data_IF_246347336442
#
_entry.id   IF_246347336442
#
_cell.length_a   1.000
_cell.length_b   1.000
_cell.length_c   1.000
_cell.angle_alpha   90.00
_cell.angle_beta   90.00
_cell.angle_gamma   90.00
#
_symmetry.space_group_name_H-M   'P 1'
#
loop_
_entity.id
_entity.type
_entity.pdbx_description
1 polymer ?
#
# COMPACT_ATOMS: atom_id res chain seq x y z
N UNK A 1 -9.21 38.68 1.77
CA UNK A 1 -8.02 37.90 1.97
C UNK A 1 -8.03 37.44 0.58
N UNK A 2 -7.14 37.27 -0.49
CA UNK A 2 -6.99 36.70 -1.80
C UNK A 2 -6.97 34.97 -1.38
N UNK A 3 -7.82 34.19 -2.59
CA UNK A 3 -8.04 32.85 -2.33
C UNK A 3 -6.35 32.13 -2.99
N UNK A 4 -6.34 31.27 -2.98
CA UNK A 4 -5.14 30.77 -3.84
C UNK A 4 -5.54 29.41 -4.92
N UNK A 5 -6.09 30.39 -5.75
CA UNK A 5 -7.22 29.15 -6.88
C UNK A 5 -6.59 29.69 -8.47
N UNK A 6 -6.20 28.88 -9.40
CA UNK A 6 -5.81 29.14 -10.45
C UNK A 6 -7.04 29.72 -11.52
N UNK A 7 -6.73 30.70 -12.38
CA UNK A 7 -7.74 31.20 -13.17
C UNK A 7 -8.13 30.32 -13.71
N UNK A 8 -6.97 29.54 -14.70
CA UNK A 8 -7.20 28.35 -16.14
C UNK A 8 -6.77 27.01 -15.52
N UNK A 9 -7.15 25.66 -15.84
CA UNK A 9 -6.32 24.71 -16.23
C UNK A 9 -5.22 24.39 -16.84
N UNK A 10 -4.14 23.66 -16.36
CA UNK A 10 -3.02 23.34 -17.58
C UNK A 10 -3.84 22.23 -18.33
N UNK A 11 -3.44 22.83 -19.85
CA UNK A 11 -3.73 22.05 -21.17
C UNK A 11 -2.95 21.07 -20.79
N UNK A 12 -3.39 19.20 -20.76
CA UNK A 12 -2.58 18.51 -20.43
C UNK A 12 -1.58 17.98 -21.66
N UNK A 13 -0.37 18.08 -21.14
CA UNK A 13 0.93 18.12 -22.62
C UNK A 13 0.27 16.57 -23.18
N UNK A 14 0.05 16.57 -24.99
CA UNK A 14 0.03 15.79 -25.70
C UNK A 14 1.11 14.72 -25.16
N UNK A 15 0.32 13.43 -24.87
CA UNK A 15 1.36 11.95 -24.19
C UNK A 15 1.84 11.38 -25.54
N UNK A 16 1.70 12.25 -26.71
CA UNK A 16 2.52 12.10 -27.92
C UNK A 16 3.98 12.04 -27.65
N UNK A 17 4.39 11.07 -27.18
CA UNK A 17 6.20 11.63 -26.94
C UNK A 17 6.50 11.75 -29.15
N UNK A 18 7.21 13.20 -28.57
CA UNK A 18 7.83 13.63 -29.72
C UNK A 18 9.37 12.83 -29.81
N UNK A 19 9.15 11.39 -30.43
CA UNK A 19 10.29 10.51 -30.57
C UNK A 19 10.80 10.95 -31.72
N UNK A 20 10.62 11.95 -32.56
CA UNK A 20 11.28 12.54 -33.65
C UNK A 20 11.50 13.67 -34.37
N UNK A 21 11.32 14.58 -32.99
CA UNK A 21 11.84 15.66 -32.66
C UNK A 21 13.41 15.89 -33.20
N UNK A 22 13.97 16.61 -33.95
CA UNK A 22 15.83 16.18 -33.68
C UNK A 22 16.16 16.84 -32.55
N UNK A 23 17.31 16.34 -31.91
CA UNK A 23 17.53 17.24 -30.92
C UNK A 23 18.53 18.51 -31.68
N UNK A 24 18.01 19.96 -30.53
CA UNK A 24 18.60 21.24 -30.89
C UNK A 24 20.31 21.11 -31.04
N UNK A 25 20.13 20.81 -32.02
CA UNK A 25 21.95 21.34 -32.30
C UNK A 25 22.06 22.95 -31.83
N UNK A 26 22.91 23.19 -31.27
CA UNK A 26 23.05 24.54 -31.12
C UNK A 26 23.41 25.12 -31.70
N UNK A 27 22.47 25.70 -32.39
CA UNK A 27 22.18 27.01 -33.57
C UNK A 27 22.49 28.22 -32.41
N UNK A 28 23.93 28.57 -32.36
CA UNK A 28 23.88 30.01 -32.15
C UNK A 28 22.85 31.15 -33.22
N UNK A 29 22.37 31.86 -32.47
CA UNK A 29 21.57 32.38 -33.66
C UNK A 29 22.64 33.81 -33.80
N UNK A 30 22.90 34.29 -34.86
CA UNK A 30 23.81 35.76 -35.29
C UNK A 30 23.38 36.95 -34.18
N UNK A 31 22.40 36.87 -33.45
CA UNK A 31 22.48 37.77 -31.50
C UNK A 31 23.09 37.05 -30.54
N UNK A 32 23.18 35.77 -30.82
CA UNK A 32 24.29 34.92 -29.37
C UNK A 32 23.24 34.77 -28.47
N UNK A 33 21.97 34.51 -28.34
CA UNK A 33 20.84 33.79 -27.92
C UNK A 33 21.34 32.47 -28.38
N UNK A 34 21.09 31.69 -26.76
CA UNK A 34 20.86 30.20 -26.94
C UNK A 34 19.80 29.60 -26.26
N UNK A 35 18.98 28.45 -26.89
CA UNK A 35 17.73 28.22 -26.31
C UNK A 35 18.66 27.08 -25.60
N UNK A 36 18.14 27.05 -24.47
CA UNK A 36 18.40 25.77 -23.41
C UNK A 36 16.82 25.14 -23.36
N UNK A 37 17.14 24.18 -24.50
CA UNK A 37 15.61 22.85 -24.37
C UNK A 37 16.20 21.69 -24.07
N UNK A 38 17.82 21.70 -23.25
CA UNK A 38 18.31 20.20 -23.23
C UNK A 38 18.24 19.81 -21.41
N UNK A 39 17.22 21.05 -20.82
CA UNK A 39 17.84 20.66 -19.20
C UNK A 39 17.07 19.20 -18.65
N UNK A 40 16.45 18.50 -19.16
CA UNK A 40 15.91 17.68 -18.94
C UNK A 40 16.57 16.41 -19.70
N UNK A 41 17.76 16.41 -20.28
CA UNK A 41 18.07 15.21 -21.30
C UNK A 41 20.01 15.30 -21.08
N UNK A 42 20.07 14.86 -19.93
CA UNK A 42 21.86 14.89 -19.64
C UNK A 42 22.68 14.58 -20.99
N UNK A 43 23.47 14.74 -22.15
CA UNK A 43 24.18 14.25 -22.89
C UNK A 43 25.19 13.11 -22.14
N UNK A 44 25.03 12.08 -23.46
CA UNK A 44 25.84 10.99 -22.94
C UNK A 44 27.51 11.51 -23.36
N UNK A 45 27.90 11.66 -22.02
CA UNK A 45 29.38 12.19 -22.15
C UNK A 45 30.35 11.46 -23.10
N UNK A 46 30.27 10.45 -23.54
CA UNK A 46 31.09 9.60 -24.69
C UNK A 46 29.93 8.64 -25.46
N UNK A 47 29.99 8.76 -26.72
CA UNK A 47 29.67 8.11 -27.82
C UNK A 47 30.41 6.70 -27.80
N UNK A 48 30.14 5.99 -27.08
CA UNK A 48 31.25 4.29 -27.52
C UNK A 48 30.39 4.04 -28.58
N UNK A 49 30.78 3.69 -29.79
CA UNK A 49 31.05 3.13 -30.89
C UNK A 49 30.76 1.95 -30.32
N UNK A 50 29.48 0.92 -31.29
CA UNK A 50 29.35 -0.64 -30.47
C UNK A 50 30.70 -0.94 -31.10
N UNK A 51 31.45 -1.91 -30.25
CA UNK A 51 32.68 -2.59 -30.84
C UNK A 51 32.02 -3.86 -31.83
N UNK A 52 32.41 -3.82 -33.16
CA UNK A 52 32.41 -4.31 -34.28
C UNK A 52 32.96 -5.74 -33.64
N UNK A 53 32.02 -6.92 -33.46
CA UNK A 53 31.75 -8.32 -33.10
C UNK A 53 32.98 -8.85 -33.96
N UNK A 54 33.98 -9.10 -33.52
CA UNK A 54 35.06 -10.29 -33.80
C UNK A 54 35.07 -11.26 -32.59
N UNK A 55 34.77 -12.54 -32.92
CA UNK A 55 34.80 -13.75 -31.78
C UNK A 55 36.10 -13.51 -30.89
N UNK A 56 35.72 -13.72 -29.62
CA UNK A 56 36.45 -14.86 -29.07
C UNK A 56 35.66 -14.76 -27.50
N UNK A 57 36.03 -15.95 -26.65
CA UNK A 57 35.43 -16.43 -25.91
C UNK A 57 36.53 -15.22 -24.28
N UNK A 58 35.50 -15.55 -23.58
CA UNK A 58 35.89 -16.00 -21.79
C UNK A 58 34.93 -15.63 -20.83
N UNK A 59 34.34 -15.97 -19.75
CA UNK A 59 33.62 -16.10 -19.31
C UNK A 59 34.02 -14.62 -18.35
N UNK A 60 33.28 -13.51 -18.11
CA UNK A 60 32.88 -12.96 -16.83
C UNK A 60 31.97 -12.14 -16.69
N UNK A 61 31.50 -11.69 -15.94
CA UNK A 61 29.91 -11.11 -16.31
C UNK A 61 29.55 -9.85 -17.09
N UNK A 62 28.67 -10.13 -17.77
CA UNK A 62 28.04 -9.33 -18.79
C UNK A 62 26.82 -8.38 -18.14
N UNK A 63 27.56 -7.44 -17.42
CA UNK A 63 26.65 -6.53 -17.15
C UNK A 63 26.03 -6.19 -18.30
N UNK A 64 24.71 -6.53 -17.66
CA UNK A 64 23.66 -6.12 -19.15
C UNK A 64 23.44 -5.23 -19.93
N UNK A 65 24.02 -4.97 -21.18
CA UNK A 65 23.16 -3.19 -21.75
C UNK A 65 22.06 -3.12 -22.07
N UNK A 66 21.51 -3.04 -20.88
CA UNK A 66 20.12 -2.42 -20.83
C UNK A 66 19.73 -1.05 -20.96
N UNK A 67 19.29 -0.79 -21.86
CA UNK A 67 19.50 1.14 -22.28
C UNK A 67 18.48 1.37 -20.72
N UNK A 68 19.43 2.51 -20.65
CA UNK A 68 18.69 3.10 -19.43
C UNK A 68 17.43 3.31 -19.10
N UNK A 69 16.91 3.63 -20.29
CA UNK A 69 15.48 4.17 -20.50
C UNK A 69 14.35 2.80 -20.29
N UNK A 70 14.76 1.48 -20.10
CA UNK A 70 14.17 0.60 -20.06
C UNK A 70 14.70 0.24 -18.58
N UNK A 71 15.01 0.75 -17.80
CA UNK A 71 15.63 0.17 -16.29
C UNK A 71 14.03 0.39 -15.50
N UNK A 72 13.75 -0.81 -15.28
CA UNK A 72 12.43 -0.64 -14.24
C UNK A 72 12.38 0.06 -13.07
N UNK A 73 13.86 0.41 -12.45
CA UNK A 73 13.84 1.48 -11.34
C UNK A 73 13.38 3.04 -11.86
N UNK A 74 14.01 3.68 -13.16
CA UNK A 74 13.68 4.53 -13.41
C UNK A 74 12.40 4.71 -14.05
N UNK A 75 11.94 3.71 -14.62
CA UNK A 75 10.14 3.82 -14.70
C UNK A 75 9.57 4.05 -13.80
N UNK A 76 9.61 3.24 -12.50
CA UNK A 76 8.92 3.75 -11.28
C UNK A 76 9.28 5.20 -10.74
N UNK A 77 10.50 5.63 -11.28
CA UNK A 77 10.63 7.20 -10.48
C UNK A 77 9.94 7.74 -11.97
N UNK A 78 10.23 7.38 -13.04
CA UNK A 78 9.44 8.67 -13.47
C UNK A 78 7.74 8.88 -13.71
N UNK A 79 7.23 7.09 -13.08
CA UNK A 79 5.89 7.01 -13.02
C UNK A 79 5.67 7.96 -11.73
N UNK A 80 6.36 7.98 -10.17
CA UNK A 80 6.20 8.71 -9.38
C UNK A 80 6.03 10.39 -9.45
N UNK A 81 6.62 10.81 -10.17
CA UNK A 81 6.82 12.44 -10.59
C UNK A 81 6.05 12.40 -11.28
N UNK A 82 5.16 11.67 -12.70
CA UNK A 82 4.35 12.08 -13.53
C UNK A 82 2.50 11.88 -12.65
N UNK A 83 2.70 10.74 -11.51
CA UNK A 83 1.34 11.08 -10.93
C UNK A 83 1.51 12.00 -9.77
N UNK A 84 2.38 12.17 -9.20
CA UNK A 84 2.87 13.73 -8.28
C UNK A 84 1.91 14.96 -8.82
N UNK A 85 2.54 15.06 -10.01
CA UNK A 85 1.83 16.21 -11.29
C UNK A 85 1.02 16.24 -11.74
N UNK A 86 0.26 14.77 -11.99
CA UNK A 86 -0.99 14.63 -11.58
C UNK A 86 -2.23 14.79 -10.70
N UNK A 87 -1.46 15.10 -9.33
CA UNK A 87 -2.35 15.21 -8.21
C UNK A 87 -2.45 16.95 -8.17
N UNK A 88 -1.58 17.38 -8.58
CA UNK A 88 -1.27 18.84 -8.42
C UNK A 88 -2.74 19.33 -9.37
N UNK A 89 -2.99 18.71 -10.67
CA UNK A 89 -4.10 18.97 -11.53
C UNK A 89 -5.25 18.59 -10.88
N UNK A 90 -5.42 17.78 -10.08
CA UNK A 90 -6.76 17.01 -9.46
C UNK A 90 -6.67 18.21 -8.25
N UNK A 91 -5.97 18.56 -7.30
CA UNK A 91 -6.08 19.70 -6.37
C UNK A 91 -6.34 20.67 -6.68
N UNK A 92 -6.05 21.65 -8.27
CA UNK A 92 -5.93 22.56 -8.76
C UNK A 92 -7.94 22.31 -8.97
N UNK A 93 -8.46 21.20 -10.01
CA UNK A 93 -9.42 21.18 -10.06
C UNK A 93 -10.77 21.29 -8.38
N UNK A 94 -10.28 20.85 -7.43
CA UNK A 94 -10.87 20.66 -6.56
C UNK A 94 -10.99 22.39 -5.83
N UNK A 95 -9.90 23.22 -5.79
CA UNK A 95 -9.76 24.61 -5.77
C UNK A 95 -10.76 25.44 -6.83
N UNK A 96 -10.84 25.31 -7.94
CA UNK A 96 -11.76 25.60 -9.06
C UNK A 96 -13.31 25.38 -8.50
N UNK A 97 -13.79 24.07 -8.49
CA UNK A 97 -15.04 23.78 -7.76
C UNK A 97 -15.62 24.32 -6.93
N UNK A 98 -14.34 24.66 -5.43
CA UNK A 98 -14.84 25.47 -4.62
C UNK A 98 -14.79 26.95 -4.59
N UNK A 99 -14.41 27.36 -5.49
CA UNK A 99 -14.01 28.71 -5.16
C UNK A 99 -15.19 29.79 -6.53
N UNK A 100 -15.21 29.20 -7.70
CA UNK A 100 -15.57 29.48 -8.88
C UNK A 100 -17.23 29.25 -9.27
N UNK A 101 -18.49 30.03 -9.46
CA UNK A 101 -19.10 29.73 -10.32
C UNK A 101 -19.32 29.28 -11.45
N UNK A 102 -18.89 27.89 -11.92
CA UNK A 102 -19.06 27.57 -13.58
C UNK A 102 -20.26 27.07 -14.23
N UNK A 103 -20.50 27.46 -15.46
CA UNK A 103 -21.48 27.65 -16.07
C UNK A 103 -22.34 26.08 -15.88
N UNK A 104 -21.42 24.74 -16.12
CA UNK A 104 -21.85 23.60 -16.63
C UNK A 104 -21.92 23.08 -14.63
N UNK A 105 -21.69 23.88 -13.39
CA UNK A 105 -22.16 23.42 -12.15
C UNK A 105 -20.96 22.27 -12.10
N UNK A 106 -19.85 22.33 -12.68
CA UNK A 106 -18.44 22.13 -13.06
C UNK A 106 -18.67 20.17 -12.91
N UNK A 107 -19.58 20.10 -13.65
CA UNK A 107 -19.61 18.25 -13.83
C UNK A 107 -18.80 17.74 -14.83
N UNK A 108 -17.89 18.72 -16.22
CA UNK A 108 -16.98 18.46 -16.49
C UNK A 108 -15.63 18.43 -15.84
N UNK A 109 -15.40 18.97 -15.08
CA UNK A 109 -14.12 19.31 -13.68
C UNK A 109 -14.37 18.13 -12.85
N UNK A 110 -15.56 17.62 -12.19
CA UNK A 110 -15.72 16.57 -11.50
C UNK A 110 -15.42 15.38 -12.71
N UNK A 111 -15.47 14.93 -14.10
CA UNK A 111 -15.69 14.12 -15.05
C UNK A 111 -14.11 13.99 -15.10
N UNK A 112 -13.12 15.75 -15.18
CA UNK A 112 -12.01 15.41 -15.58
C UNK A 112 -10.99 14.33 -14.64
N UNK A 113 -11.35 15.40 -12.92
CA UNK A 113 -10.80 14.60 -11.77
C UNK A 113 -11.15 13.00 -11.43
N UNK A 114 -12.14 12.59 -11.94
CA UNK A 114 -12.48 10.91 -11.90
C UNK A 114 -11.28 10.45 -12.77
N UNK A 115 -11.62 10.86 -14.11
CA UNK A 115 -10.00 10.69 -15.44
C UNK A 115 -8.98 10.62 -14.87
N UNK A 116 -8.76 11.61 -14.30
CA UNK A 116 -7.26 11.64 -14.18
C UNK A 116 -6.85 10.31 -12.46
N UNK A 117 -7.68 10.29 -11.86
CA UNK A 117 -7.35 9.39 -10.39
C UNK A 117 -8.00 8.20 -11.06
N UNK A 118 -8.49 7.88 -11.99
CA UNK A 118 -8.63 6.46 -13.10
C UNK A 118 -7.14 6.23 -13.82
N UNK A 119 -6.63 7.22 -13.96
CA UNK A 119 -5.35 7.35 -15.10
C UNK A 119 -4.16 6.86 -14.08
N UNK A 120 -4.25 7.69 -12.90
CA UNK A 120 -2.96 7.27 -11.84
C UNK A 120 -2.92 5.51 -11.47
N UNK A 121 -4.56 5.40 -11.29
CA UNK A 121 -4.50 3.84 -10.94
C UNK A 121 -4.19 2.73 -11.85
N UNK A 122 -4.42 3.33 -13.26
CA UNK A 122 -3.74 2.49 -14.45
C UNK A 122 -1.89 2.65 -14.78
N UNK A 123 -1.44 4.07 -14.25
CA UNK A 123 -0.50 3.91 -14.29
C UNK A 123 0.59 3.22 -12.97
N UNK A 124 -0.15 3.14 -11.73
CA UNK A 124 0.20 2.24 -10.75
C UNK A 124 -0.34 0.70 -11.18
N UNK A 125 -0.65 0.19 -12.09
CA UNK A 125 -1.10 -1.02 -12.70
C UNK A 125 -2.10 -1.57 -11.53
N UNK A 126 -2.95 -1.09 -10.89
CA UNK A 126 -3.99 -1.25 -10.23
C UNK A 126 -5.08 -1.83 -10.76
N UNK A 127 -5.08 -3.32 -11.29
CA UNK A 127 -6.42 -3.82 -11.62
C UNK A 127 -7.59 -4.14 -10.25
N UNK A 128 -8.97 -4.51 -10.57
CA UNK A 128 -9.54 -4.73 -9.70
C UNK A 128 -9.71 -6.57 -10.09
N UNK A 129 -9.74 -7.23 -9.33
CA UNK A 129 -9.69 -8.50 -9.08
C UNK A 129 -10.79 -8.96 -9.32
N UNK A 130 -11.91 -8.09 -8.52
CA UNK A 130 -13.08 -8.50 -8.79
C UNK A 130 -14.07 -7.92 -10.35
N UNK A 131 -13.47 -7.42 -11.06
CA UNK A 131 -14.28 -7.19 -12.52
C UNK A 131 -14.49 -8.82 -13.00
N UNK A 132 -15.41 -9.08 -13.85
CA UNK A 132 -16.21 -9.75 -13.97
C UNK A 132 -15.33 -10.30 -15.57
N UNK A 133 -14.36 -10.64 -15.66
CA UNK A 133 -13.15 -11.04 -17.16
C UNK A 133 -13.23 -12.40 -16.54
N UNK A 134 -13.97 -13.02 -17.71
CA UNK A 134 -14.19 -14.47 -17.78
C UNK A 134 -13.07 -15.25 -18.19
N UNK A 135 -12.11 -15.51 -18.02
CA UNK A 135 -10.81 -16.04 -17.52
C UNK A 135 -10.52 -16.87 -16.13
N UNK A 136 -11.29 -17.76 -16.20
CA UNK A 136 -11.26 -18.72 -14.84
C UNK A 136 -10.17 -19.43 -14.70
N UNK A 137 -8.97 -19.15 -15.36
CA UNK A 137 -7.95 -19.95 -15.19
C UNK A 137 -6.33 -19.33 -14.53
N UNK A 138 -6.51 -17.97 -14.35
CA UNK A 138 -5.69 -17.24 -13.62
C UNK A 138 -6.14 -16.81 -12.81
N UNK A 139 -6.70 -16.70 -11.80
CA UNK A 139 -6.04 -16.25 -10.22
C UNK A 139 -4.70 -16.05 -9.51
N UNK A 140 -3.77 -16.21 -11.36
CA UNK A 140 -2.38 -15.98 -11.21
C UNK A 140 -1.83 -14.52 -10.66
N UNK A 141 -0.92 -14.78 -9.70
CA UNK A 141 -0.32 -13.08 -9.40
C UNK A 141 -0.07 -12.65 -11.06
N UNK A 142 -1.18 -11.48 -11.54
CA UNK A 142 -0.53 -10.26 -11.82
C UNK A 142 0.74 -9.68 -10.84
N UNK A 143 1.62 -9.81 -11.37
CA UNK A 143 2.70 -9.43 -10.65
C UNK A 143 2.36 -8.05 -10.21
N UNK A 144 2.01 -7.70 -9.34
CA UNK A 144 2.26 -6.13 -8.61
C UNK A 144 3.47 -5.67 -8.49
N UNK A 145 4.17 -5.88 -9.50
CA UNK A 145 6.23 -5.59 -9.49
C UNK A 145 6.00 -3.67 -9.51
N UNK A 146 5.21 -3.40 -10.53
CA UNK A 146 5.09 -1.95 -10.90
C UNK A 146 5.05 -1.03 -9.69
N UNK A 147 3.55 -2.10 -8.88
CA UNK A 147 3.23 -0.88 -7.54
C UNK A 147 4.00 -0.99 -6.25
N UNK A 148 4.52 -2.17 -6.40
CA UNK A 148 5.74 -2.63 -5.34
C UNK A 148 7.30 -2.03 -5.69
N UNK A 149 7.53 -1.99 -7.10
CA UNK A 149 8.45 -0.83 -7.44
C UNK A 149 8.74 0.53 -6.63
N UNK A 150 7.20 0.95 -7.20
CA UNK A 150 7.23 2.17 -6.72
C UNK A 150 7.07 2.50 -4.89
N UNK A 151 6.00 1.79 -4.53
CA UNK A 151 6.28 1.95 -3.39
C UNK A 151 7.43 1.44 -2.44
N UNK A 152 8.34 0.52 -3.10
CA UNK A 152 10.22 0.62 -3.03
C UNK A 152 10.59 2.42 -2.37
N UNK A 153 10.11 2.69 -3.05
CA UNK A 153 10.73 4.89 -3.29
C UNK A 153 9.93 5.36 -1.93
N UNK A 154 10.55 6.17 -1.12
CA UNK A 154 9.90 7.04 -0.24
C UNK A 154 8.69 7.70 -0.86
N UNK A 155 9.49 8.51 -1.53
CA UNK A 155 8.86 9.65 -3.07
C UNK A 155 7.19 8.89 -3.40
N UNK A 156 7.62 7.44 -3.24
CA UNK A 156 6.29 6.90 -4.25
C UNK A 156 5.34 6.24 -2.93
N UNK A 157 5.47 5.85 -2.21
CA UNK A 157 4.64 6.23 -0.73
C UNK A 157 4.02 7.50 -0.33
N UNK A 158 5.20 8.02 -0.54
CA UNK A 158 3.98 9.97 -0.23
C UNK A 158 3.01 10.12 -1.35
N UNK A 159 3.59 9.85 -2.87
CA UNK A 159 2.36 10.11 -3.55
C UNK A 159 1.29 8.40 -3.28
N UNK A 160 1.47 7.93 -2.80
CA UNK A 160 0.42 7.10 -2.84
C UNK A 160 -0.66 7.25 -1.08
N UNK A 161 0.21 8.01 -0.11
CA UNK A 161 -0.45 8.63 0.79
C UNK A 161 -1.25 9.94 0.59
N UNK A 162 -0.81 10.72 -0.37
CA UNK A 162 -1.67 11.98 -1.43
C UNK A 162 -2.82 11.16 -2.41
N UNK A 163 -2.64 10.59 -3.03
CA UNK A 163 -3.16 9.74 -3.50
C UNK A 163 -4.54 9.47 -3.07
N UNK A 164 -4.36 8.72 -1.61
CA UNK A 164 -5.42 8.09 -0.93
C UNK A 164 -6.44 9.13 -0.81
N UNK A 165 -5.54 10.00 -0.19
CA UNK A 165 -6.72 11.52 0.62
C UNK A 165 -7.38 12.24 -0.49
N UNK A 166 -7.49 11.63 -1.77
CA UNK A 166 -8.18 12.77 -2.90
C UNK A 166 -9.17 11.73 -3.42
N UNK A 167 -8.76 10.47 -3.13
CA UNK A 167 -10.13 9.92 -3.72
C UNK A 167 -11.52 9.93 -2.42
N UNK A 168 -12.84 9.35 -3.05
CA UNK A 168 -13.74 9.56 -2.29
C UNK A 168 -14.02 8.23 -0.96
N UNK A 169 -14.49 8.60 0.01
CA UNK A 169 -14.63 7.21 0.60
C UNK A 169 -15.72 6.77 -0.07
N UNK A 170 -15.68 5.44 0.33
CA UNK A 170 -16.67 4.04 -0.02
C UNK A 170 -16.92 4.19 -2.13
N UNK A 171 -16.11 4.70 -2.94
CA UNK A 171 -15.70 4.89 -4.31
C UNK A 171 -14.67 3.27 -4.52
N UNK A 172 -15.34 2.85 -5.63
CA UNK A 172 -14.66 1.64 -6.19
C UNK A 172 -13.50 1.93 -6.49
N UNK A 173 -12.57 3.02 -6.40
CA UNK A 173 -11.45 3.13 -7.03
C UNK A 173 -10.59 3.01 -5.41
N UNK A 174 -11.14 3.43 -4.48
CA UNK A 174 -10.46 3.31 -3.03
C UNK A 174 -10.71 1.99 -2.77
N UNK A 175 -11.28 1.14 -3.08
CA UNK A 175 -11.64 -0.34 -2.77
C UNK A 175 -10.33 -0.85 -3.29
N UNK A 176 -10.26 -0.74 -5.00
CA UNK A 176 -9.13 -1.19 -6.07
C UNK A 176 -8.17 -0.99 -5.17
N UNK A 177 -7.62 0.30 -5.01
CA UNK A 177 -5.97 0.95 -3.94
C UNK A 177 -5.80 0.38 -2.42
N UNK A 178 -6.86 0.03 -1.73
CA UNK A 178 -6.72 -0.15 -0.35
C UNK A 178 -6.62 -2.12 -0.36
N UNK A 179 -7.15 -2.46 -1.15
CA UNK A 179 -6.68 -4.02 -1.34
C UNK A 179 -5.60 -4.40 -2.19
N UNK A 180 -4.99 -3.89 -3.25
CA UNK A 180 -3.43 -3.58 -3.59
C UNK A 180 -2.73 -3.43 -2.00
N UNK A 181 -3.07 -2.26 -1.70
CA UNK A 181 -2.13 -2.11 0.15
C UNK A 181 -1.88 -3.09 0.51
N UNK A 182 -3.60 -3.79 1.02
CA UNK A 182 -3.53 -4.69 1.67
C UNK A 182 -2.83 -5.91 1.37
N UNK A 183 -2.12 -6.62 0.30
CA UNK A 183 -2.43 -7.53 -0.33
C UNK A 183 -0.36 -7.42 0.06
N UNK A 184 -0.05 -6.21 -0.04
CA UNK A 184 0.93 -6.48 0.30
C UNK A 184 1.67 -5.17 1.61
N UNK A 185 0.82 -5.58 2.96
CA UNK A 185 1.26 -4.94 3.92
C UNK A 185 2.34 -5.60 4.32
N UNK A 186 3.36 -6.89 4.10
CA UNK A 186 4.24 -6.98 4.34
C UNK A 186 5.32 -6.83 4.02
N UNK A 187 5.34 -6.05 2.70
CA UNK A 187 6.22 -5.39 1.71
C UNK A 187 6.61 -3.87 2.69
N UNK A 188 5.12 -3.27 2.84
CA UNK A 188 5.01 -2.17 3.20
C UNK A 188 5.67 -1.54 3.92
N UNK A 189 5.24 -2.84 5.49
CA UNK A 189 5.46 -2.28 6.57
C UNK A 189 6.13 -3.05 7.50
N UNK A 190 6.87 -4.55 6.65
CA UNK A 190 7.67 -5.72 7.34
C UNK A 190 9.22 -5.53 7.58
N UNK A 191 9.60 -4.43 6.78
CA UNK A 191 11.29 -3.94 7.02
C UNK A 191 11.29 -3.10 8.24
N UNK A 192 12.40 -3.28 8.53
CA UNK A 192 13.18 -2.12 9.33
C UNK A 192 13.76 -0.93 8.20
N UNK A 193 13.19 0.16 8.48
CA UNK A 193 13.33 1.51 7.97
C UNK A 193 14.22 2.52 8.55
N UNK A 194 14.96 3.17 7.66
CA UNK A 194 16.09 3.94 8.13
C UNK A 194 14.80 5.19 8.47
N UNK A 195 15.54 6.73 9.04
CA UNK A 195 14.42 7.33 9.93
C UNK A 195 14.21 8.70 8.93
N UNK A 196 14.33 8.69 7.55
CA UNK A 196 13.32 9.23 6.60
C UNK A 196 12.42 8.76 5.58
N UNK A 197 12.62 7.26 5.75
CA UNK A 197 11.98 6.89 5.31
C UNK A 197 11.05 5.84 6.43
N UNK A 198 11.30 6.27 7.46
CA UNK A 198 10.35 5.87 8.31
C UNK A 198 9.59 6.80 8.70
N UNK A 199 9.29 7.90 9.06
CA UNK A 199 8.54 8.77 8.93
C UNK A 199 7.18 8.94 7.80
N UNK A 200 7.97 8.84 6.80
CA UNK A 200 7.07 8.62 5.37
C UNK A 200 6.28 7.28 5.49
N UNK A 201 6.23 6.35 5.84
CA UNK A 201 5.63 5.06 5.95
C UNK A 201 4.38 5.45 7.66
N UNK A 202 4.74 6.12 8.66
CA UNK A 202 4.13 6.34 9.52
C UNK A 202 2.84 6.82 9.13
N UNK A 203 3.27 8.35 8.46
CA UNK A 203 2.42 8.99 7.48
C UNK A 203 1.29 7.95 6.84
N UNK A 204 2.37 7.03 5.91
CA UNK A 204 1.41 6.75 4.84
C UNK A 204 0.38 5.56 5.89
N UNK A 205 0.58 4.74 6.86
CA UNK A 205 -0.17 4.14 7.99
C UNK A 205 -1.30 4.76 8.51
N UNK A 206 -1.16 6.31 8.90
CA UNK A 206 -2.22 7.01 9.08
C UNK A 206 -3.42 7.42 8.20
N UNK A 207 -2.66 8.06 7.44
CA UNK A 207 -3.55 7.79 6.14
C UNK A 207 -4.49 6.73 5.52
N UNK A 208 -3.73 5.34 5.35
CA UNK A 208 -4.82 3.92 5.02
C UNK A 208 -5.90 4.24 6.47
N UNK A 209 -5.28 3.88 7.65
CA UNK A 209 -6.35 3.98 8.60
C UNK A 209 -7.06 4.93 8.32
N UNK A 210 -7.29 6.31 8.22
CA UNK A 210 -8.10 7.41 8.19
C UNK A 210 -8.97 6.64 6.71
N UNK A 211 -8.43 6.56 5.72
CA UNK A 211 -8.80 5.90 4.33
C UNK A 211 -10.31 4.87 5.11
N UNK A 212 -9.45 3.79 5.68
CA UNK A 212 -10.21 2.58 6.38
C UNK A 212 -12.01 2.70 7.27
N UNK A 213 -11.58 4.23 7.97
CA UNK A 213 -12.77 4.53 8.80
C UNK A 213 -13.72 5.52 7.44
N UNK A 214 -13.41 5.59 6.68
CA UNK A 214 -14.43 6.19 5.50
C UNK A 214 -15.63 4.90 4.44
N UNK A 215 -14.58 3.69 4.77
CA UNK A 215 -15.16 2.79 3.38
C UNK A 215 -15.98 2.30 4.34
N UNK A 216 -17.01 1.13 3.40
CA UNK A 216 -18.25 0.53 3.63
C UNK A 216 -17.64 -0.96 4.32
N UNK A 217 -18.84 -1.45 4.66
CA UNK A 217 -18.60 -3.26 4.33
C UNK A 217 -17.86 -4.10 4.06
N UNK A 218 -18.35 -4.04 2.40
CA UNK A 218 -18.19 -4.78 1.46
C UNK A 218 -17.18 -4.55 1.58
N UNK A 219 -16.01 -3.04 1.13
CA UNK A 219 -14.33 -3.23 0.99
C UNK A 219 -13.77 -3.10 1.84
N UNK A 220 -14.27 -3.36 3.14
CA UNK A 220 -13.77 -3.50 4.63
C UNK A 220 -13.19 -5.05 4.44
N UNK A 221 -14.43 -5.57 3.99
CA UNK A 221 -14.26 -7.64 3.61
C UNK A 221 -13.42 -7.82 2.35
N UNK A 222 -13.45 -7.00 1.11
CA UNK A 222 -12.02 -7.49 0.27
C UNK A 222 -11.17 -6.95 1.02
N UNK A 223 -10.94 -6.10 1.23
CA UNK A 223 -9.06 -5.73 2.22
C UNK A 223 -8.76 -6.60 2.79
N UNK A 224 -9.84 -7.33 3.58
CA UNK A 224 -8.92 -8.43 4.67
C UNK A 224 -9.11 -9.75 3.81
N UNK A 225 -9.82 -10.22 2.78
CA UNK A 225 -10.00 -10.97 2.33
C UNK A 225 -7.98 -10.81 1.47
N UNK A 226 -8.08 -10.00 1.04
CA UNK A 226 -6.73 -9.70 0.06
C UNK A 226 -5.59 -10.16 0.85
N UNK A 227 -5.38 -9.92 2.59
CA UNK A 227 -4.91 -10.38 3.56
C UNK A 227 -4.74 -11.63 3.36
N UNK A 228 -5.13 -12.73 3.69
CA UNK A 228 -5.35 -13.95 3.44
C UNK A 228 -4.54 -14.42 2.64
N UNK A 229 -5.41 -13.88 1.55
CA UNK A 229 -4.42 -14.03 -0.02
C UNK A 229 -3.43 -13.95 -0.55
N UNK A 230 -2.79 -13.19 0.46
CA UNK A 230 -1.48 -12.44 0.19
C UNK A 230 -0.13 -13.71 0.10
N UNK A 231 0.54 -14.08 -0.63
CA UNK A 231 1.56 -15.07 -0.61
C UNK A 231 2.80 -14.54 0.47
N UNK A 232 2.50 -13.63 1.14
CA UNK A 232 3.63 -13.20 2.36
C UNK A 232 2.76 -12.34 3.03
N UNK A 233 2.59 -13.30 4.07
CA UNK A 233 2.01 -13.09 6.02
C UNK A 233 2.39 -11.51 6.83
N UNK A 234 1.35 -10.56 7.00
CA UNK A 234 1.74 -9.21 7.22
C UNK A 234 2.75 -9.20 8.81
N UNK A 235 3.26 -8.12 8.92
CA UNK A 235 4.02 -8.28 10.06
C UNK A 235 2.67 -8.13 11.46
N UNK A 236 2.00 -8.94 12.07
CA UNK A 236 1.31 -9.00 12.76
C UNK A 236 1.74 -8.54 14.52
N UNK A 237 2.71 -7.41 14.60
CA UNK A 237 3.47 -7.18 15.68
C UNK A 237 2.53 -6.27 16.83
N UNK A 238 2.42 -6.32 18.30
CA UNK A 238 1.81 -5.64 19.08
C UNK A 238 2.07 -3.78 18.52
N UNK A 239 0.92 -3.35 19.16
CA UNK A 239 0.91 -1.33 19.37
C UNK A 239 1.91 -1.24 19.96
N UNK A 240 2.84 0.10 19.49
CA UNK A 240 4.06 0.53 20.33
C UNK A 240 5.15 -0.36 20.00
N UNK A 241 5.28 -1.52 19.59
CA UNK A 241 6.49 -2.46 18.71
C UNK A 241 7.62 -1.33 18.06
N UNK A 242 8.74 -0.81 18.72
CA UNK A 242 9.40 -0.35 18.67
C UNK A 242 10.31 -0.31 16.90
N UNK A 243 10.05 -2.20 16.21
CA UNK A 243 10.26 -2.55 14.72
C UNK A 243 9.14 -2.14 14.09
N UNK A 244 8.49 -1.02 14.41
CA UNK A 244 6.85 -0.52 13.81
C UNK A 244 5.68 -1.75 13.82
N UNK A 245 4.63 -1.58 13.94
CA UNK A 245 3.11 -1.76 14.22
C UNK A 245 1.94 -1.40 13.36
N UNK A 246 2.59 -0.61 11.99
CA UNK A 246 1.74 -0.46 11.10
C UNK A 246 0.68 -1.06 10.57
N UNK A 247 0.97 -2.23 10.25
CA UNK A 247 0.17 -3.44 9.79
C UNK A 247 -1.06 -3.57 10.68
N UNK A 248 -0.62 -4.25 11.28
CA UNK A 248 -1.84 -4.07 12.93
C UNK A 248 -2.23 -3.27 13.59
N UNK A 249 -1.85 -1.99 13.16
CA UNK A 249 -2.97 -0.76 13.64
C UNK A 249 -3.65 -0.46 12.22
N UNK A 250 -3.70 -0.45 11.01
CA UNK A 250 -4.09 -0.65 9.73
C UNK A 250 -5.67 -1.53 9.54
N UNK A 251 -4.51 -2.99 10.31
CA UNK A 251 -6.04 -4.35 10.60
C UNK A 251 -7.19 -3.92 11.56
N UNK A 252 -6.18 -3.78 12.71
CA UNK A 252 -7.15 -3.02 13.95
C UNK A 252 -8.42 -1.50 13.18
N UNK A 253 -7.86 -0.80 12.64
CA UNK A 253 -8.56 -0.07 12.32
C UNK A 253 -9.92 -0.60 11.63
N UNK A 254 -9.39 -1.89 10.48
CA UNK A 254 -10.58 -2.32 9.85
C UNK A 254 -11.51 -2.90 10.82
N UNK A 255 -11.51 -3.68 12.17
CA UNK A 255 -12.16 -4.55 13.02
C UNK A 255 -13.08 -3.54 13.53
N UNK A 256 -11.96 -2.43 13.93
CA UNK A 256 -12.79 -1.34 14.43
C UNK A 256 -13.94 -0.58 13.44
N UNK A 257 -13.65 -0.09 12.79
CA UNK A 257 -14.61 0.12 11.82
C UNK A 257 -16.34 -0.76 10.95
N UNK A 258 -15.64 -2.30 11.22
CA UNK A 258 -16.25 -3.30 10.82
C UNK A 258 -17.87 -3.38 11.88
N UNK A 259 -17.17 -3.21 13.33
CA UNK A 259 -17.81 -3.06 14.79
C UNK A 259 -18.66 -1.75 14.51
N UNK A 260 -18.15 -0.96 14.22
CA UNK A 260 -18.94 0.63 14.03
C UNK A 260 -20.42 0.49 12.96
N UNK A 261 -19.88 -0.35 11.86
CA UNK A 261 -20.62 -0.14 10.74
C UNK A 261 -21.96 -1.58 10.84
N UNK A 262 -21.61 -2.82 12.23
CA UNK A 262 -22.45 -3.74 12.43
C UNK A 262 -23.65 -3.06 13.35
N UNK A 263 -22.99 -2.38 14.11
CA UNK A 263 -23.82 -1.44 15.27
C UNK A 263 -24.83 -1.30 15.22
N UNK A 264 -24.50 -0.50 13.62
CA UNK A 264 -25.56 0.81 13.14
C UNK A 264 -26.12 0.27 11.98
N UNK A 265 -26.21 -0.80 11.86
CA UNK A 265 -26.89 -2.02 10.77
C UNK A 265 -27.69 -2.19 11.69
N UNK A 266 -27.73 -2.76 12.63
CA UNK A 266 -28.43 -2.93 13.46
C UNK A 266 -29.73 -2.67 14.23
N UNK A 267 -28.87 -1.14 14.25
CA UNK A 267 -29.88 -0.02 14.55
C UNK A 267 -30.74 0.72 13.76
N UNK A 268 -30.49 0.07 12.70
CA UNK A 268 -31.16 1.10 11.45
C UNK A 268 -32.23 0.14 10.54
N UNK A 269 -31.84 -1.36 11.18
CA UNK A 269 -32.66 -2.46 10.51
C UNK A 269 -32.18 -3.00 9.29
N UNK A 270 -31.01 -2.23 8.65
CA UNK A 270 -30.44 -2.31 7.22
C UNK A 270 -29.76 -3.83 7.43
N UNK A 271 -30.88 -5.23 6.58
CA UNK A 271 -29.51 -6.18 6.80
C UNK A 271 -29.43 -6.46 5.26
N UNK A 272 -27.82 -5.96 5.21
CA UNK A 272 -27.57 -6.35 3.62
C UNK A 272 -26.73 -8.16 4.00
N UNK A 273 -27.42 -8.89 3.20
CA UNK A 273 -26.70 -10.26 3.98
C UNK A 273 -26.08 -10.45 3.55
N UNK A 274 -25.69 -10.39 2.45
CA UNK A 274 -24.58 -10.70 1.16
C UNK A 274 -23.07 -10.34 1.80
N UNK A 275 -22.90 -8.53 1.89
CA UNK A 275 -21.94 -8.13 2.51
C UNK A 275 -21.69 -8.52 3.86
N UNK A 276 -23.07 -8.64 5.22
CA UNK A 276 -22.28 -9.35 6.01
C UNK A 276 -21.64 -11.27 6.03
N UNK A 277 -22.28 -11.74 5.13
CA UNK A 277 -21.86 -13.00 4.55
C UNK A 277 -20.56 -12.86 4.33
N UNK A 278 -20.00 -11.86 3.37
CA UNK A 278 -18.93 -11.81 2.37
C UNK A 278 -18.10 -11.02 4.11
N UNK A 279 -18.15 -10.31 4.81
CA UNK A 279 -17.40 -9.93 6.14
C UNK A 279 -17.22 -11.48 6.96
N UNK A 280 -18.04 -12.33 6.91
CA UNK A 280 -17.62 -12.90 8.31
C UNK A 280 -16.76 -14.12 7.15
N UNK A 281 -16.71 -14.41 6.52
CA UNK A 281 -15.82 -15.30 5.31
C UNK A 281 -14.55 -14.80 5.75
N UNK A 282 -14.41 -13.65 5.14
CA UNK A 282 -13.11 -13.24 5.24
C UNK A 282 -12.83 -12.79 6.94
N UNK A 283 -13.12 -12.51 7.89
CA UNK A 283 -13.11 -12.30 8.85
C UNK A 283 -12.68 -13.70 9.56
N UNK A 284 -13.15 -14.58 9.28
CA UNK A 284 -13.40 -16.43 9.28
C UNK A 284 -11.66 -16.85 9.05
N UNK A 285 -11.52 -16.53 8.04
CA UNK A 285 -9.93 -17.02 7.28
C UNK A 285 -8.79 -16.10 7.94
N UNK A 286 -9.47 -14.68 7.66
CA UNK A 286 -8.18 -13.87 8.65
C UNK A 286 -8.11 -14.44 10.21
N UNK A 287 -8.92 -14.30 11.13
CA UNK A 287 -8.83 -15.04 12.31
C UNK A 287 -8.14 -16.58 12.45
N UNK A 288 -8.16 -17.32 11.67
CA UNK A 288 -7.10 -18.61 11.69
C UNK A 288 -5.85 -17.83 11.02
N UNK A 289 -5.39 -17.35 9.93
CA UNK A 289 -4.22 -16.60 9.90
C UNK A 289 -3.85 -15.93 11.34
N UNK A 290 -4.38 -15.20 12.09
CA UNK A 290 -3.89 -14.53 13.19
C UNK A 290 -3.68 -15.70 14.34
N UNK A 291 -4.92 -16.31 14.40
CA UNK A 291 -4.35 -17.87 15.30
C UNK A 291 -3.04 -18.52 15.14
N UNK A 292 -2.95 -19.18 14.00
CA UNK A 292 -1.79 -19.37 13.54
C UNK A 292 -0.44 -18.89 13.70
N UNK A 293 -0.59 -17.45 13.54
CA UNK A 293 0.56 -16.19 14.15
C UNK A 293 0.54 -16.49 15.50
N UNK A 294 -0.32 -16.31 16.32
CA UNK A 294 -0.18 -16.35 18.12
C UNK A 294 0.40 -17.35 17.99
N UNK A 295 0.05 -18.85 17.63
CA UNK A 295 0.27 -20.04 18.32
C UNK A 295 2.18 -20.40 17.75
N UNK A 296 2.11 -19.50 16.54
CA UNK A 296 4.09 -19.84 16.49
C UNK A 296 4.89 -19.16 17.16
N UNK A 297 4.17 -17.91 17.26
CA UNK A 297 4.90 -16.94 18.44
C UNK A 297 5.08 -17.23 19.26
N UNK A 298 4.23 -17.70 19.88
CA UNK A 298 3.86 -18.39 21.32
C UNK A 298 4.86 -19.74 21.61
N UNK A 299 5.08 -20.83 20.31
CA UNK A 299 5.95 -21.97 20.14
C UNK A 299 7.59 -21.13 20.35
N UNK A 300 8.19 -20.13 19.32
CA UNK A 300 8.97 -19.51 19.14
C UNK A 300 9.51 -18.95 20.63
N UNK A 301 8.51 -17.92 21.07
CA UNK A 301 9.48 -17.59 22.67
C UNK A 301 9.73 -19.04 23.70
N UNK A 302 8.84 -20.06 23.42
CA UNK A 302 8.72 -20.94 24.35
C UNK A 302 9.83 -21.80 24.12
N UNK A 303 10.53 -22.20 22.87
CA UNK A 303 11.68 -22.79 22.63
C UNK A 303 12.74 -22.06 23.34
N UNK A 304 12.76 -20.37 22.61
CA UNK A 304 13.76 -19.72 22.90
C UNK A 304 14.06 -19.96 24.63
N UNK A 305 13.11 -19.61 24.62
CA UNK A 305 13.29 -19.89 26.61
C UNK A 305 14.13 -20.95 27.22
N UNK A 306 13.31 -21.71 27.07
CA UNK A 306 14.17 -23.54 27.05
C UNK A 306 15.70 -23.45 26.33
N UNK A 307 15.79 -22.89 25.48
CA UNK A 307 17.66 -22.92 25.31
C UNK A 307 18.16 -21.87 25.67
N UNK A 308 17.22 -21.03 26.15
CA UNK A 308 18.18 -19.72 27.26
C UNK A 308 18.53 -20.47 29.01
N UNK A 309 18.06 -21.55 29.03
CA UNK A 309 18.26 -22.11 30.42
C UNK A 309 19.47 -23.34 30.62
N UNK A 310 20.17 -22.42 31.37
CA UNK A 310 21.25 -23.12 32.18
C UNK A 310 20.95 -24.01 33.01
N UNK A 311 21.38 -25.25 32.76
CA UNK A 311 20.89 -26.69 33.76
C UNK A 311 20.24 -26.59 35.26
N UNK A 312 21.06 -25.31 35.82
CA UNK A 312 21.05 -24.99 37.15
C UNK A 312 20.19 -23.56 37.65
N UNK A 313 19.45 -23.17 36.51
CA UNK A 313 18.45 -21.94 36.71
C UNK A 313 17.25 -22.44 36.42
N UNK A 314 16.55 -21.81 37.17
CA UNK A 314 14.98 -22.07 37.05
C UNK A 314 14.45 -20.25 36.09
N UNK A 315 13.42 -20.76 35.37
CA UNK A 315 12.66 -19.79 34.56
C UNK A 315 12.45 -18.88 35.52
N UNK A 316 12.28 -17.26 35.99
CA UNK A 316 11.84 -16.62 36.12
C UNK A 316 9.89 -16.19 35.22
N UNK A 317 9.13 -16.51 35.71
CA UNK A 317 7.78 -16.72 35.39
C UNK A 317 7.16 -15.37 34.77
N UNK A 318 7.39 -14.27 35.79
CA UNK A 318 7.44 -12.72 35.30
C UNK A 318 8.34 -12.38 33.99
N UNK A 319 9.40 -13.52 33.74
CA UNK A 319 10.38 -13.18 32.62
C UNK A 319 9.49 -13.82 31.00
N UNK A 320 9.11 -15.08 31.30
CA UNK A 320 8.15 -15.74 30.40
C UNK A 320 6.73 -14.76 30.14
N UNK A 321 6.11 -14.14 30.88
CA UNK A 321 4.86 -13.71 30.70
C UNK A 321 5.20 -12.21 30.02
N UNK A 322 5.90 -11.73 30.39
CA UNK A 322 6.94 -10.30 29.80
C UNK A 322 7.13 -10.75 28.25
N UNK A 323 7.78 -11.72 28.40
CA UNK A 323 8.54 -12.13 26.47
C UNK A 323 7.43 -12.33 25.72
N UNK A 324 6.29 -13.11 26.21
CA UNK A 324 5.08 -13.79 25.32
C UNK A 324 3.84 -12.36 24.92
N UNK A 325 3.64 -11.45 26.03
CA UNK A 325 2.99 -9.85 25.81
C UNK A 325 4.15 -9.29 25.04
N UNK A 326 5.24 -9.27 24.68
CA UNK A 326 5.89 -8.36 23.96
C UNK A 326 6.09 -8.93 22.43
N UNK A 327 5.53 -9.93 22.55
CA UNK A 327 5.09 -11.21 20.74
C UNK A 327 3.50 -11.13 20.13
N UNK A 328 2.61 -11.03 21.46
CA UNK A 328 1.39 -11.32 21.30
C UNK A 328 0.89 -9.71 20.78
N UNK A 329 -0.24 -10.15 19.66
CA UNK A 329 -0.62 -8.95 19.07
C UNK A 329 -2.24 -8.36 20.55
N UNK A 330 -2.24 -8.51 21.39
CA UNK A 330 -3.20 -8.35 22.26
C UNK A 330 -4.68 -7.65 21.90
N UNK A 331 -3.91 -6.59 21.17
CA UNK A 331 -4.73 -5.17 20.65
C UNK A 331 -5.52 -5.65 19.26
N UNK A 332 -5.40 -6.65 18.56
CA UNK A 332 -5.57 -7.10 17.20
C UNK A 332 -6.56 -8.40 17.49
N UNK A 333 -6.12 -9.29 19.17
CA UNK A 333 -7.30 -10.18 19.26
C UNK A 333 -8.47 -9.21 20.40
N UNK A 334 -7.79 -8.74 20.97
CA UNK A 334 -9.11 -7.72 21.17
C UNK A 334 -9.90 -7.13 19.98
N UNK A 335 -9.82 -6.85 19.51
CA UNK A 335 -10.70 -5.88 18.04
C UNK A 335 -11.23 -6.89 17.08
N UNK A 336 -10.84 -8.03 17.28
CA UNK A 336 -11.60 -9.07 16.85
C UNK A 336 -13.02 -10.05 17.48
N UNK A 337 -12.96 -9.06 19.31
CA UNK A 337 -14.08 -9.96 20.11
C UNK A 337 -15.58 -9.98 19.35
N UNK A 338 -15.92 -8.92 18.60
CA UNK A 338 -17.26 -8.45 18.25
C UNK A 338 -17.67 -9.50 16.66
N UNK A 339 -16.82 -10.11 16.76
CA UNK A 339 -16.57 -10.42 15.13
C UNK A 339 -16.52 -12.25 15.38
N UNK A 340 -16.11 -12.64 16.53
CA UNK A 340 -16.17 -14.10 16.79
C UNK A 340 -17.19 -14.66 16.79
N UNK A 341 -17.11 -16.34 16.52
CA UNK A 341 -18.30 -17.13 16.77
C UNK A 341 -18.13 -18.15 18.25
N UNK A 342 -18.91 -18.70 18.40
CA UNK A 342 -18.69 -19.33 19.94
C UNK A 342 -17.34 -20.45 19.87
N UNK A 343 -17.40 -21.17 18.67
CA UNK A 343 -15.95 -21.84 18.12
C UNK A 343 -14.65 -21.24 18.10
N UNK A 344 -14.24 -19.87 17.63
CA UNK A 344 -13.47 -19.09 17.94
C UNK A 344 -13.53 -18.94 19.20
N UNK A 345 -14.33 -18.14 20.06
CA UNK A 345 -14.10 -17.95 21.75
C UNK A 345 -13.51 -18.67 22.19
N UNK A 346 -14.06 -20.16 21.92
CA UNK A 346 -13.02 -21.53 22.71
C UNK A 346 -11.70 -21.24 22.54
N UNK A 347 -11.63 -20.96 21.16
CA UNK A 347 -10.09 -21.42 20.79
C UNK A 347 -9.44 -20.16 21.44
N UNK A 348 -9.72 -18.69 21.73
CA UNK A 348 -9.31 -17.61 22.13
C UNK A 348 -8.90 -18.18 23.74
N UNK A 349 -9.98 -18.47 24.72
CA UNK A 349 -9.69 -19.08 25.64
C UNK A 349 -8.82 -20.18 26.20
N UNK A 350 -8.52 -20.87 25.08
CA UNK A 350 -7.37 -22.00 25.34
C UNK A 350 -5.91 -21.56 24.76
N UNK A 351 -6.39 -20.45 23.95
CA UNK A 351 -4.48 -19.59 23.85
C UNK A 351 -4.83 -19.27 25.30
N UNK A 352 -5.36 -18.69 25.73
CA UNK A 352 -5.03 -17.61 26.60
C UNK A 352 -4.60 -18.64 28.05
N UNK A 353 -5.69 -19.72 27.97
CA UNK A 353 -4.95 -20.76 29.04
C UNK A 353 -3.61 -21.53 29.09
N UNK A 354 -2.98 -21.40 27.62
CA UNK A 354 -1.69 -21.91 27.48
C UNK A 354 -0.87 -20.90 27.87
N UNK A 355 -1.00 -19.99 27.47
CA UNK A 355 -0.29 -18.45 27.96
C UNK A 355 0.09 -18.33 29.41
N UNK A 356 -1.04 -19.05 29.97
CA UNK A 356 -1.15 -18.69 31.57
C UNK A 356 -0.81 -20.06 32.44
N UNK A 357 -0.88 -21.33 31.51
CA UNK A 357 -0.65 -22.74 32.51
C UNK A 357 1.08 -22.57 32.59
N UNK A 358 1.91 -21.41 31.67
CA UNK A 358 3.41 -21.73 32.20
C UNK A 358 3.64 -21.30 33.94
N UNK A 359 2.18 -20.42 34.00
CA UNK A 359 2.49 -19.73 35.37
C UNK A 359 2.15 -20.55 36.50
N UNK A 360 1.42 -21.85 36.53
CA UNK A 360 1.50 -22.92 37.14
C UNK A 360 2.36 -24.32 37.47
N UNK A 361 3.53 -24.47 36.59
CA UNK A 361 4.14 -25.54 36.20
C UNK A 361 5.81 -25.16 36.82
#
# INVERSE_FOLDING_TARGET
>A
RHHFCPTHLRDLPSRARANAEPHAFLQVDALGRVPFSSVRRPRPLLEVDPPNSSFVTNNDQKASDMPLELEPMLAARVTIEDGLCLLLDVDDIDRLLKFNQLQDGGAQLRRRRQVLLEELAASLQLDDPLAKNGHTDELAQKDDLVFLRIVALPKGRKLLARYLQLLFPGDELMRIVCMAIFRHLRFLFGGLLTDPGAETTDNLSKVISSCVHGMDLRALSVCLAAVVCSSEQPPLRPLGNPSGDWASLILKSVLDRATKLMIDFRAAGNYNMANQSLWKASFDEFFNLLTKYCINKYDTVMQSLRMQVKPNMAIDESDVTKAIKREMPVDLLHACLPHINDQQKKLILDLSQRSLVVGQS
#
